data_IF_183965359520
#
_entry.id   IF_183965359520
#
_cell.length_a   1.000
_cell.length_b   1.000
_cell.length_c   1.000
_cell.angle_alpha   90.00
_cell.angle_beta   90.00
_cell.angle_gamma   90.00
#
_symmetry.space_group_name_H-M   'P 1'
#
loop_
_entity.id
_entity.type
_entity.pdbx_description
1 polymer ?
#
# COMPACT_ATOMS: atom_id res chain seq x y z
N UNK A 1 -12.60 13.80 -2.59
CA UNK A 1 -13.68 14.25 -2.08
C UNK A 1 -12.53 13.82 -1.02
N UNK A 2 -12.64 15.29 0.01
CA UNK A 2 -11.15 14.71 1.17
C UNK A 2 -11.53 14.16 2.13
N UNK A 3 -10.68 12.76 2.83
CA UNK A 3 -11.14 12.44 4.00
C UNK A 3 -10.79 12.84 4.84
N UNK A 4 -12.09 13.70 5.16
CA UNK A 4 -11.81 14.02 6.65
C UNK A 4 -12.65 13.59 7.50
N UNK A 5 -12.07 13.16 8.53
CA UNK A 5 -12.89 12.24 9.27
C UNK A 5 -12.80 12.90 10.85
N UNK A 6 -14.89 13.42 10.62
CA UNK A 6 -15.30 14.14 11.80
C UNK A 6 -15.59 13.43 12.89
N UNK A 7 -15.30 14.15 14.38
CA UNK A 7 -15.67 13.36 15.61
C UNK A 7 -16.85 13.91 16.42
N UNK A 8 -17.88 13.31 16.16
CA UNK A 8 -18.92 13.87 17.38
C UNK A 8 -19.05 14.39 18.44
N UNK A 9 -18.00 14.42 18.94
CA UNK A 9 -17.24 15.05 20.57
C UNK A 9 -15.59 14.89 20.35
N UNK A 10 -15.33 16.62 20.41
CA UNK A 10 -13.79 17.09 20.51
C UNK A 10 -13.00 15.77 21.04
N UNK A 11 -11.47 15.71 20.17
CA UNK A 11 -10.74 14.99 20.95
C UNK A 11 -9.85 15.61 21.41
N UNK A 12 -9.50 15.73 23.38
CA UNK A 12 -8.58 16.35 23.50
C UNK A 12 -7.40 15.73 23.61
N UNK A 13 -6.19 16.68 22.77
CA UNK A 13 -4.66 16.15 22.44
C UNK A 13 -3.97 16.73 24.06
N UNK A 14 -3.87 16.07 24.79
CA UNK A 14 -3.36 16.24 26.16
C UNK A 14 -1.38 17.02 25.53
N UNK A 15 -1.03 16.67 24.51
CA UNK A 15 0.63 17.32 24.26
C UNK A 15 1.15 18.87 23.83
N UNK A 16 -0.97 19.11 23.44
CA UNK A 16 -1.06 20.15 22.78
C UNK A 16 -1.77 21.25 23.78
N UNK A 17 -2.37 20.86 24.56
CA UNK A 17 -3.71 21.48 25.27
C UNK A 17 -4.78 21.24 24.10
N UNK A 18 -5.07 21.09 22.86
CA UNK A 18 -6.18 21.46 21.82
C UNK A 18 -6.50 20.30 21.57
N UNK A 19 -8.09 20.86 21.40
CA UNK A 19 -9.27 19.95 20.90
C UNK A 19 -9.44 20.00 19.58
N UNK A 20 -9.52 18.52 18.73
CA UNK A 20 -9.73 18.30 17.67
C UNK A 20 -10.82 17.61 17.51
N UNK A 21 -11.65 18.46 16.62
CA UNK A 21 -13.34 17.61 16.28
C UNK A 21 -13.06 16.80 14.82
N UNK A 22 -11.83 16.73 14.23
CA UNK A 22 -11.64 16.44 12.87
C UNK A 22 -10.07 15.56 12.44
N UNK A 23 -9.74 15.07 11.54
CA UNK A 23 -8.42 14.38 11.38
C UNK A 23 -8.77 14.42 9.42
N UNK A 24 -7.37 15.48 9.23
CA UNK A 24 -7.41 15.16 7.84
C UNK A 24 -6.80 14.42 7.22
N UNK A 25 -6.85 13.60 6.60
CA UNK A 25 -6.44 12.15 5.55
C UNK A 25 -6.29 12.35 4.56
N UNK A 26 -6.55 13.76 3.90
CA UNK A 26 -6.33 13.91 2.19
C UNK A 26 -5.03 13.65 1.59
N UNK A 27 -4.06 13.84 2.51
CA UNK A 27 -2.68 13.29 2.12
C UNK A 27 -2.73 11.61 2.05
N UNK A 28 -3.85 10.85 2.22
CA UNK A 28 -4.11 9.37 1.24
C UNK A 28 -3.95 9.32 -0.26
N UNK A 29 -3.94 10.60 -0.80
CA UNK A 29 -4.24 10.28 -2.38
C UNK A 29 -2.83 10.63 -2.64
N UNK A 30 -1.60 10.98 -1.99
CA UNK A 30 -0.63 11.02 -1.89
C UNK A 30 0.34 10.35 -2.40
N UNK A 31 0.09 9.06 -0.86
CA UNK A 31 1.16 7.71 -0.72
C UNK A 31 1.03 7.36 -1.60
N UNK A 32 1.99 5.97 -2.19
CA UNK A 32 2.44 4.76 -2.69
C UNK A 32 2.42 3.97 -2.43
N UNK A 33 2.41 2.59 -3.31
CA UNK A 33 3.17 1.48 -2.55
C UNK A 33 4.07 1.54 -1.53
N UNK A 34 4.69 1.99 -2.11
CA UNK A 34 6.01 2.49 -1.26
C UNK A 34 5.92 2.58 0.56
N UNK A 35 5.06 3.84 0.26
CA UNK A 35 5.09 3.99 1.86
C UNK A 35 4.37 2.75 2.23
N UNK A 36 3.48 1.82 1.84
CA UNK A 36 2.86 0.53 2.60
C UNK A 36 3.79 -0.08 2.77
N UNK A 37 4.94 -0.33 2.11
CA UNK A 37 5.58 -0.95 2.23
C UNK A 37 6.42 -0.71 3.46
N UNK A 38 6.99 0.65 3.42
CA UNK A 38 7.46 1.04 4.62
C UNK A 38 6.55 1.20 6.07
N UNK A 39 5.30 1.00 6.22
CA UNK A 39 4.32 1.17 6.84
C UNK A 39 4.75 -0.54 7.65
N UNK A 40 4.50 -1.20 6.55
CA UNK A 40 4.80 -3.62 6.61
C UNK A 40 5.96 -3.46 7.68
N UNK A 41 7.19 -3.10 6.96
CA UNK A 41 8.54 -3.13 7.16
C UNK A 41 8.80 -2.30 8.75
N UNK A 42 8.07 -1.01 9.41
CA UNK A 42 8.10 -0.78 10.64
C UNK A 42 7.14 -1.35 11.80
N UNK A 43 6.32 -2.14 10.83
CA UNK A 43 5.40 -3.30 11.79
C UNK A 43 5.73 -4.63 11.83
N UNK A 44 6.49 -5.38 11.03
CA UNK A 44 7.09 -6.67 10.96
C UNK A 44 7.60 -7.12 12.29
N UNK A 45 8.51 -6.40 13.17
CA UNK A 45 8.72 -6.98 14.50
C UNK A 45 7.18 -7.13 15.42
N UNK A 46 6.47 -5.97 15.48
CA UNK A 46 5.72 -6.27 16.24
C UNK A 46 4.04 -6.61 16.03
N UNK A 47 3.96 -7.58 14.31
CA UNK A 47 2.97 -7.94 14.17
C UNK A 47 3.39 -9.88 13.26
N UNK A 48 2.95 -10.64 14.30
CA UNK A 48 3.15 -12.33 13.60
C UNK A 48 2.61 -12.53 12.21
N UNK A 49 1.82 -11.86 11.89
CA UNK A 49 1.55 -12.29 10.67
C UNK A 49 0.98 -10.71 9.45
N UNK A 50 1.36 -10.68 8.71
CA UNK A 50 1.07 -10.04 7.64
C UNK A 50 -0.52 -9.88 7.11
N UNK A 51 -0.86 -11.24 7.29
CA UNK A 51 -1.90 -11.29 6.64
C UNK A 51 -2.96 -10.44 6.85
N UNK A 52 -3.62 -10.04 7.97
CA UNK A 52 -4.39 -9.02 8.24
C UNK A 52 -3.82 -7.42 8.91
N UNK A 53 -2.88 -7.31 8.06
CA UNK A 53 -2.13 -6.07 8.49
C UNK A 53 -2.82 -4.90 8.28
N UNK A 54 -3.67 -5.01 7.68
CA UNK A 54 -4.63 -3.33 7.18
C UNK A 54 -5.63 -3.74 8.16
N UNK A 55 -6.09 -4.39 8.63
CA UNK A 55 -7.04 -5.00 9.73
C UNK A 55 -6.75 -4.01 11.13
N UNK A 56 -5.37 -4.38 11.36
CA UNK A 56 -4.39 -3.71 12.78
C UNK A 56 -4.55 -2.75 13.31
N UNK A 57 -5.00 -2.34 14.59
CA UNK A 57 -4.87 -0.52 14.78
C UNK A 57 -3.26 -0.01 14.77
N UNK A 58 -2.34 -1.06 14.76
CA UNK A 58 -1.08 -0.43 14.39
C UNK A 58 -1.04 0.37 13.14
N UNK A 59 -1.42 -0.38 12.19
CA UNK A 59 -1.45 -0.01 10.69
C UNK A 59 -2.29 1.18 10.42
N UNK A 60 -3.86 1.39 11.39
CA UNK A 60 -4.47 2.54 11.12
C UNK A 60 -3.13 3.88 11.59
N UNK A 61 -2.69 4.04 12.60
CA UNK A 61 -2.21 4.76 13.69
C UNK A 61 -0.65 5.25 12.84
N UNK A 62 -0.17 4.41 11.76
CA UNK A 62 1.31 4.87 10.75
C UNK A 62 0.58 5.14 9.56
N UNK A 63 -0.33 4.82 9.85
CA UNK A 63 -0.77 5.66 7.87
C UNK A 63 -1.51 6.87 7.83
N UNK A 64 -2.63 7.02 8.91
CA UNK A 64 -2.80 7.98 9.46
C UNK A 64 -2.00 9.07 9.86
N UNK A 65 -1.18 9.29 10.12
CA UNK A 65 0.46 9.57 10.14
C UNK A 65 1.10 10.11 9.20
N UNK A 66 1.32 9.22 8.43
CA UNK A 66 1.81 9.48 6.78
C UNK A 66 0.46 10.39 6.29
N UNK A 67 -0.84 10.28 5.80
CA UNK A 67 -1.43 10.31 5.30
C UNK A 67 -1.93 12.56 5.93
N UNK A 68 -1.38 12.28 7.10
CA UNK A 68 -2.48 13.81 8.14
C UNK A 68 -0.96 14.34 8.75
N UNK A 69 0.04 13.89 8.72
CA UNK A 69 0.97 14.86 9.17
C UNK A 69 1.58 15.06 10.94
N UNK A 70 0.19 14.43 11.19
CA UNK A 70 0.09 14.19 12.45
C UNK A 70 1.17 13.28 13.01
N UNK A 71 1.58 13.48 14.65
CA UNK A 71 2.47 12.33 15.25
C UNK A 71 1.90 11.39 15.40
N UNK A 72 2.49 9.98 15.57
CA UNK A 72 2.09 8.76 15.60
C UNK A 72 1.27 8.48 17.02
N UNK A 73 1.80 9.49 18.00
CA UNK A 73 1.41 9.47 19.60
C UNK A 73 -0.10 10.13 19.54
N UNK A 74 -0.43 11.28 19.02
CA UNK A 74 -1.81 11.66 18.61
C UNK A 74 -2.32 10.48 18.46
N UNK A 75 -2.60 9.27 17.40
CA UNK A 75 -3.13 8.40 16.79
C UNK A 75 -3.46 7.43 18.08
N UNK A 76 -2.11 7.32 19.18
CA UNK A 76 -2.11 5.93 19.86
C UNK A 76 -2.80 6.59 21.00
N UNK A 77 -2.53 7.59 21.39
CA UNK A 77 -3.28 8.08 22.57
C UNK A 77 -5.11 8.11 22.00
N UNK A 78 -5.40 8.08 20.73
CA UNK A 78 -6.86 8.89 20.44
C UNK A 78 -7.49 7.41 21.52
N UNK A 79 -8.89 7.89 21.67
CA UNK A 79 -9.64 6.86 22.32
C UNK A 79 -10.04 5.88 21.41
N UNK A 80 -10.39 4.80 21.58
CA UNK A 80 -11.19 3.27 20.73
C UNK A 80 -11.97 3.93 19.42
N UNK A 81 -12.98 4.62 20.05
CA UNK A 81 -14.19 5.00 19.51
C UNK A 81 -13.52 6.04 17.82
N UNK A 82 -12.77 6.50 18.59
CA UNK A 82 -12.42 7.63 17.32
C UNK A 82 -10.89 7.11 16.12
N UNK A 83 -10.16 6.26 16.76
CA UNK A 83 -9.11 5.58 15.97
C UNK A 83 -9.96 4.69 15.05
N UNK A 84 -11.49 3.96 15.63
CA UNK A 84 -12.09 3.30 14.79
C UNK A 84 -12.58 3.92 13.47
N UNK A 85 -13.04 4.85 13.63
CA UNK A 85 -13.62 5.70 12.72
C UNK A 85 -12.38 6.42 11.56
N UNK A 86 -11.51 6.38 12.14
CA UNK A 86 -10.17 7.23 11.43
C UNK A 86 -9.68 5.51 10.30
N UNK A 87 -9.57 4.61 11.13
CA UNK A 87 -9.20 3.01 10.68
C UNK A 87 -10.09 2.95 9.72
N UNK A 88 -11.51 2.91 9.62
CA UNK A 88 -12.71 3.16 8.87
C UNK A 88 -12.60 3.84 7.56
N UNK A 89 -12.35 4.93 7.50
CA UNK A 89 -11.84 5.99 6.37
C UNK A 89 -10.74 5.70 5.83
N UNK A 90 -9.60 5.04 6.64
CA UNK A 90 -8.18 4.19 5.74
C UNK A 90 -8.56 3.43 4.70
N UNK A 91 -9.39 2.25 5.35
CA UNK A 91 -9.51 1.25 4.85
C UNK A 91 -11.09 1.19 3.20
N UNK A 92 -11.35 2.50 3.71
CA UNK A 92 -12.50 3.06 2.50
C UNK A 92 -11.60 3.29 1.23
N UNK A 93 -10.86 4.15 1.79
CA UNK A 93 -9.42 4.86 0.59
C UNK A 93 -8.63 4.34 0.16
N UNK A 94 -8.22 2.72 0.68
CA UNK A 94 -7.48 1.87 -0.17
C UNK A 94 -8.45 0.88 -0.90
N UNK A 95 -9.49 1.18 -0.90
CA UNK A 95 -10.27 0.65 -2.05
C UNK A 95 -10.06 1.12 -3.24
N UNK A 96 -9.94 0.54 -4.22
CA UNK A 96 -9.65 0.92 -6.12
C UNK A 96 -11.43 1.42 -6.44
N UNK A 97 -11.34 2.11 -7.28
CA UNK A 97 -12.99 2.56 -7.54
C UNK A 97 -13.13 1.77 -8.72
N UNK A 98 -12.14 1.07 -9.70
CA UNK A 98 -12.12 0.58 -10.58
C UNK A 98 -11.75 -1.40 -10.33
N UNK A 99 -12.54 -2.19 -10.50
CA UNK A 99 -11.82 -3.44 -10.07
C UNK A 99 -11.25 -3.60 -11.73
N UNK A 100 -10.04 -4.54 -11.34
CA UNK A 100 -9.29 -5.68 -12.15
C UNK A 100 -9.93 -6.80 -12.23
N UNK A 101 -9.97 -7.02 -13.79
CA UNK A 101 -10.44 -8.51 -14.16
C UNK A 101 -9.33 -9.03 -14.11
N UNK A 102 -9.60 -10.37 -13.07
CA UNK A 102 -8.21 -11.45 -13.54
C UNK A 102 -7.82 -12.17 -14.07
N UNK A 103 -8.75 -12.54 -15.00
CA UNK A 103 -9.10 -13.22 -16.38
C UNK A 103 -8.50 -12.27 -17.39
N UNK A 104 -7.97 -11.02 -17.63
CA UNK A 104 -7.54 -10.53 -18.32
C UNK A 104 -6.01 -10.19 -18.15
N UNK A 105 -5.21 -10.28 -17.03
CA UNK A 105 -3.91 -10.00 -16.58
C UNK A 105 -3.90 -8.78 -16.89
N UNK A 106 -4.97 -7.40 -17.06
CA UNK A 106 -4.76 -6.12 -16.92
C UNK A 106 -4.96 -5.45 -16.10
N UNK A 107 -4.33 -4.88 -15.34
CA UNK A 107 -4.61 -3.99 -13.92
C UNK A 107 -4.43 -2.73 -14.78
N UNK A 108 -6.10 -2.06 -14.67
CA UNK A 108 -6.22 -0.56 -15.06
C UNK A 108 -6.33 -0.10 -13.97
N UNK A 109 -5.76 1.30 -14.07
CA UNK A 109 -5.16 2.13 -12.86
C UNK A 109 -6.67 3.23 -12.60
N UNK A 110 -6.95 3.98 -11.44
CA UNK A 110 -8.13 4.58 -11.46
C UNK A 110 -7.69 6.24 -11.91
N UNK A 111 -6.55 6.35 -12.22
CA UNK A 111 -5.82 7.63 -12.72
C UNK A 111 -4.60 6.81 -13.55
N UNK A 112 -4.36 7.88 -14.80
CA UNK A 112 -3.18 7.84 -15.38
C UNK A 112 -1.80 7.64 -14.52
N UNK A 113 -1.06 7.36 -14.71
CA UNK A 113 0.54 6.93 -13.66
C UNK A 113 1.36 7.19 -14.54
N UNK A 114 1.96 8.45 -14.25
CA UNK A 114 3.49 9.03 -15.19
C UNK A 114 4.70 8.58 -14.00
N UNK A 115 5.57 7.65 -14.81
CA UNK A 115 6.27 7.09 -14.16
C UNK A 115 7.73 7.54 -13.78
N UNK A 116 7.88 8.54 -13.05
CA UNK A 116 9.42 9.06 -12.89
C UNK A 116 10.69 8.75 -12.27
N UNK A 117 11.30 7.38 -12.41
CA UNK A 117 11.72 6.61 -11.35
C UNK A 117 12.77 6.65 -12.37
N UNK A 118 14.22 6.21 -11.80
CA UNK A 118 15.71 6.37 -12.12
C UNK A 118 15.95 5.28 -13.01
N UNK A 119 15.06 4.14 -13.03
CA UNK A 119 15.76 2.45 -13.02
C UNK A 119 15.86 2.37 -14.77
N UNK A 120 14.58 2.86 -15.13
CA UNK A 120 14.55 2.72 -16.55
C UNK A 120 14.04 4.15 -17.50
N UNK A 121 15.51 4.60 -17.94
CA UNK A 121 15.45 5.87 -18.22
C UNK A 121 14.64 5.96 -19.93
N UNK A 122 14.11 4.65 -20.53
CA UNK A 122 13.20 4.72 -21.76
C UNK A 122 11.92 4.26 -21.17
N UNK A 123 11.49 4.40 -20.07
CA UNK A 123 9.82 4.78 -20.11
C UNK A 123 9.87 5.85 -19.00
N UNK A 124 10.77 6.56 -18.29
CA UNK A 124 10.70 7.77 -17.55
C UNK A 124 9.53 8.97 -18.60
N UNK A 125 9.23 9.43 -17.48
CA UNK A 125 8.14 10.63 -17.85
C UNK A 125 7.08 10.16 -19.00
N UNK A 126 7.01 8.34 -19.07
CA UNK A 126 5.46 8.34 -19.98
C UNK A 126 4.54 7.97 -18.82
N UNK A 127 3.55 8.10 -19.86
CA UNK A 127 1.91 7.88 -18.51
C UNK A 127 1.69 6.76 -19.38
N UNK A 128 0.97 5.88 -18.20
CA UNK A 128 0.21 4.83 -18.46
C UNK A 128 -1.26 4.70 -17.55
N UNK A 129 -1.69 4.01 -18.52
CA UNK A 129 -3.44 3.57 -18.06
C UNK A 129 -3.96 2.45 -17.07
N UNK A 130 -2.45 1.39 -17.69
CA UNK A 130 -2.91 0.14 -17.24
C UNK A 130 -1.64 -0.29 -17.31
N UNK A 131 -1.18 -1.61 -16.65
CA UNK A 131 0.04 -2.42 -16.85
C UNK A 131 -0.64 -4.17 -17.00
N UNK A 132 0.26 -4.79 -18.11
CA UNK A 132 0.00 -6.32 -18.10
C UNK A 132 0.54 -7.13 -17.49
N UNK A 133 0.01 -8.22 -16.97
CA UNK A 133 0.26 -8.94 -16.04
C UNK A 133 0.77 -10.28 -16.47
N UNK A 134 0.19 -10.71 -17.82
CA UNK A 134 0.37 -11.86 -18.29
C UNK A 134 1.96 -12.64 -18.08
N UNK A 135 2.78 -11.94 -18.72
CA UNK A 135 3.80 -12.48 -17.80
C UNK A 135 4.60 -13.05 -16.86
N UNK A 136 3.43 -12.81 -15.50
CA UNK A 136 3.57 -13.32 -14.18
C UNK A 136 3.36 -14.51 -13.89
N UNK A 137 2.40 -15.24 -15.03
CA UNK A 137 2.17 -17.02 -15.00
C UNK A 137 3.14 -17.27 -15.72
N UNK A 138 4.03 -17.11 -16.28
CA UNK A 138 5.47 -17.52 -17.07
C UNK A 138 6.06 -17.51 -15.85
N UNK A 139 6.33 -17.36 -15.30
CA UNK A 139 7.28 -17.05 -14.13
C UNK A 139 7.51 -18.64 -12.75
N UNK A 140 8.78 -19.14 -12.50
CA UNK A 140 8.64 -20.53 -12.40
C UNK A 140 9.57 -20.90 -11.16
N UNK A 141 9.45 -21.87 -10.40
CA UNK A 141 10.13 -21.84 -8.97
C UNK A 141 12.01 -21.39 -8.90
N UNK A 142 12.72 -21.02 -9.86
CA UNK A 142 13.68 -20.00 -10.11
C UNK A 142 13.26 -18.66 -9.90
N UNK A 143 12.57 -17.71 -10.35
CA UNK A 143 11.66 -17.16 -10.11
C UNK A 143 11.16 -16.34 -8.70
N UNK A 144 10.36 -17.63 -8.04
CA UNK A 144 10.16 -17.42 -6.79
C UNK A 144 11.30 -17.12 -5.99
N UNK A 145 12.48 -18.29 -6.13
CA UNK A 145 13.53 -18.10 -5.25
C UNK A 145 14.34 -16.43 -5.53
N UNK A 146 14.70 -16.23 -6.60
CA UNK A 146 14.92 -15.09 -6.63
C UNK A 146 14.12 -13.82 -6.24
N UNK A 147 13.01 -14.32 -6.85
CA UNK A 147 11.86 -12.82 -5.43
C UNK A 147 12.17 -12.88 -3.93
N UNK A 148 12.23 -13.74 -3.52
CA UNK A 148 12.67 -14.15 -1.94
C UNK A 148 13.71 -13.57 -1.55
N UNK A 149 14.37 -14.18 -2.28
CA UNK A 149 16.41 -13.41 -1.83
C UNK A 149 16.68 -11.67 -1.96
N UNK A 150 15.40 -11.30 -3.25
CA UNK A 150 15.37 -9.46 -3.10
C UNK A 150 14.66 -9.09 -2.39
N UNK A 151 13.39 -9.77 -1.92
CA UNK A 151 12.69 -9.68 -0.60
C UNK A 151 13.27 -9.48 1.03
N UNK A 152 14.20 -10.40 0.75
CA UNK A 152 15.29 -10.20 1.80
C UNK A 152 16.28 -9.41 1.88
N UNK A 153 16.35 -8.62 0.86
CA UNK A 153 17.43 -7.11 0.66
C UNK A 153 16.72 -5.85 1.27
N UNK A 154 15.35 -6.23 1.02
CA UNK A 154 14.29 -5.11 1.68
C UNK A 154 14.14 -5.39 2.92
N UNK A 155 14.53 -6.37 4.07
CA UNK A 155 15.02 -6.78 4.99
C UNK A 155 13.19 -7.17 5.66
N UNK A 156 12.49 -7.96 4.38
CA UNK A 156 11.89 -8.94 5.17
C UNK A 156 12.20 -10.11 5.31
N UNK A 157 11.53 -11.39 6.46
CA UNK A 157 11.56 -12.46 5.93
C UNK A 157 10.61 -13.00 5.11
N UNK A 158 10.67 -14.33 4.41
CA UNK A 158 9.78 -14.97 3.56
C UNK A 158 8.87 -15.45 3.85
N UNK A 159 7.84 -15.00 4.62
CA UNK A 159 6.79 -15.53 5.09
C UNK A 159 5.44 -14.90 4.71
N UNK A 160 4.43 -15.55 4.31
CA UNK A 160 3.02 -15.11 4.05
C UNK A 160 3.27 -13.88 2.52
N UNK A 161 4.35 -14.26 1.88
CA UNK A 161 4.52 -13.73 0.36
C UNK A 161 3.45 -12.88 -0.42
N UNK A 162 2.01 -13.04 -0.27
CA UNK A 162 1.03 -12.86 -1.35
C UNK A 162 0.44 -11.68 -0.32
N UNK A 163 1.23 -11.03 0.87
CA UNK A 163 0.21 -9.72 1.61
C UNK A 163 1.53 -8.83 1.98
N UNK A 164 2.75 -9.86 1.12
CA UNK A 164 3.82 -8.49 1.20
C UNK A 164 3.75 -7.72 -0.16
N UNK A 165 3.57 -6.48 0.07
CA UNK A 165 3.82 -5.46 -1.05
C UNK A 165 4.96 -5.53 -1.75
N UNK A 166 6.40 -5.39 -1.22
CA UNK A 166 7.57 -5.43 -1.93
C UNK A 166 7.63 -6.84 -2.52
N UNK A 167 7.02 -8.00 -2.16
CA UNK A 167 6.98 -9.23 -2.88
C UNK A 167 6.25 -8.75 -4.20
N UNK A 168 5.20 -8.31 -4.09
CA UNK A 168 4.23 -8.35 -4.96
C UNK A 168 5.12 -7.09 -5.98
N UNK A 169 5.46 -6.33 -6.05
CA UNK A 169 5.64 -5.40 -6.48
C UNK A 169 7.55 -6.46 -7.35
N UNK A 170 7.84 -7.16 -6.48
CA UNK A 170 9.18 -7.80 -7.18
C UNK A 170 8.15 -8.68 -7.96
N UNK A 171 7.36 -9.90 -8.38
CA UNK A 171 7.10 -10.83 -8.85
C UNK A 171 6.61 -9.82 -10.29
N UNK A 172 5.77 -8.61 -9.86
CA UNK A 172 5.32 -7.89 -11.26
C UNK A 172 6.17 -7.00 -11.88
N UNK A 173 7.36 -6.65 -11.17
CA UNK A 173 8.38 -6.62 -12.41
C UNK A 173 8.86 -7.26 -12.36
N UNK A 174 9.33 -9.11 -12.43
CA UNK A 174 10.26 -9.83 -13.21
C UNK A 174 9.02 -10.35 -14.40
N UNK A 175 7.65 -10.66 -13.72
CA UNK A 175 6.56 -10.86 -15.23
C UNK A 175 6.85 -9.93 -16.07
N UNK A 176 6.83 -8.73 -16.05
CA UNK A 176 6.53 -7.37 -16.94
C UNK A 176 7.75 -6.79 -17.56
N UNK A 177 9.11 -6.86 -17.08
CA UNK A 177 10.51 -6.37 -17.47
C UNK A 177 10.22 -5.19 -16.95
N UNK A 178 9.22 -4.37 -16.13
CA UNK A 178 9.31 -2.76 -15.57
C UNK A 178 9.90 -2.59 -14.80
N UNK A 179 10.67 -2.02 -14.16
CA UNK A 179 11.88 -1.97 -12.88
C UNK A 179 10.80 -1.88 -11.45
N UNK A 180 11.54 -2.46 -10.39
CA UNK A 180 10.48 -2.45 -8.76
C UNK A 180 10.01 -1.35 -9.04
N UNK A 181 10.46 -0.34 -8.92
CA UNK A 181 10.12 1.11 -8.60
C UNK A 181 9.11 1.95 -9.50
N UNK A 182 8.69 1.25 -10.40
CA UNK A 182 7.53 1.51 -11.34
C UNK A 182 6.44 0.92 -10.57
N UNK A 183 6.61 0.01 -9.96
CA UNK A 183 5.13 -1.07 -8.76
C UNK A 183 5.23 0.11 -7.54
N UNK A 184 6.24 0.33 -6.89
CA UNK A 184 6.59 0.53 -5.65
C UNK A 184 5.84 2.13 -5.54
N UNK A 185 5.86 2.95 -6.65
CA UNK A 185 5.49 4.30 -6.70
C UNK A 185 4.36 4.45 -7.69
N UNK A 186 3.35 3.34 -7.70
CA UNK A 186 2.27 3.51 -7.94
C UNK A 186 1.02 4.22 -7.03
N UNK A 187 -0.06 4.78 -7.10
CA UNK A 187 -0.45 5.16 -6.11
C UNK A 187 -0.69 4.04 -5.19
N UNK A 188 -1.13 4.33 -3.89
CA UNK A 188 -1.57 3.52 -3.08
C UNK A 188 -2.89 3.06 -3.21
N UNK A 189 -4.07 3.34 -3.70
CA UNK A 189 -5.32 2.54 -4.29
C UNK A 189 -5.33 1.30 -5.29
N UNK A 190 -4.28 1.90 -5.57
CA UNK A 190 -3.86 0.57 -6.94
C UNK A 190 -3.08 -0.74 -6.10
N UNK A 191 -2.97 -0.31 -4.46
CA UNK A 191 -1.99 -1.89 -4.09
C UNK A 191 -2.84 -3.21 -4.07
N UNK A 192 -4.61 -2.94 -3.60
CA UNK A 192 -4.88 -3.70 -3.72
C UNK A 192 -4.96 -4.87 -4.74
N UNK A 193 -5.28 -4.21 -6.17
CA UNK A 193 -5.74 -4.40 -7.46
C UNK A 193 -4.45 -5.50 -7.89
N UNK A 194 -3.10 -4.52 -7.84
CA UNK A 194 -2.09 -5.08 -7.91
C UNK A 194 -1.55 -6.45 -7.50
N UNK A 195 -1.69 -6.71 -6.31
CA UNK A 195 -1.88 -8.17 -5.26
C UNK A 195 -3.19 -8.80 -5.87
N UNK A 196 -3.75 -8.75 -5.97
CA UNK A 196 -4.81 -9.57 -6.43
C UNK A 196 -4.75 -10.33 -7.48
N UNK A 197 -4.21 -9.48 -8.52
CA UNK A 197 -3.59 -10.15 -9.71
C UNK A 197 -2.59 -10.48 -9.73
N UNK A 198 -1.35 -10.48 -9.10
CA UNK A 198 -0.74 -11.30 -9.02
C UNK A 198 -1.08 -12.42 -8.11
N UNK A 199 -1.41 -12.52 -7.50
CA UNK A 199 -1.81 -13.84 -6.56
C UNK A 199 -2.69 -14.43 -7.53
N UNK A 200 -3.51 -13.79 -8.30
CA UNK A 200 -4.55 -14.83 -9.34
C UNK A 200 -3.22 -15.51 -10.63
N UNK A 201 -2.39 -14.96 -10.95
CA UNK A 201 -1.74 -15.22 -11.73
C UNK A 201 -0.56 -16.10 -11.51
N UNK A 202 0.15 -15.53 -10.13
CA UNK A 202 1.47 -16.18 -9.61
C UNK A 202 1.30 -17.88 -8.59
N UNK A 203 0.51 -17.74 -7.83
CA UNK A 203 -0.06 -18.47 -6.62
C UNK A 203 -0.99 -19.65 -6.62
N UNK A 204 -2.29 -19.47 -7.99
CA UNK A 204 -3.47 -20.49 -8.88
C UNK A 204 -2.74 -21.31 -9.73
#
# INVERSE_FOLDING_TARGET
MGNIVKFAKPYPYSFEGTEYTEVDLSGMDKLTIQDMIDIQKSLANELASLAALEATTSFAQEMATKASGKPVEFFKLMPRAKIKQVQTAILLSLNAKTKSDPAKHIVKFDAPYTYNGEEKADIKGKTFESVDLSGVGELNTMSESMAENRLAGYGFTPVNTGHNYAYVCIIASMGTGYPVDYFTGLPLCEAAKLRDAVDADFFE
#
